data_IF_284822326607
#
_entry.id   IF_284822326607
#
_cell.length_a   1.000
_cell.length_b   1.000
_cell.length_c   1.000
_cell.angle_alpha   90.00
_cell.angle_beta   90.00
_cell.angle_gamma   90.00
#
_symmetry.space_group_name_H-M   'P 1'
#
loop_
_entity.id
_entity.type
_entity.pdbx_description
1 polymer ?
#
# COMPACT_ATOMS: atom_id res chain seq x y z
N UNK A 1 28.26 -18.60 4.56
CA UNK A 1 28.81 -17.98 5.70
C UNK A 1 28.12 -16.06 5.43
N UNK A 2 28.82 -15.76 6.41
CA UNK A 2 28.59 -13.94 6.36
C UNK A 2 29.51 -13.06 6.29
N UNK A 3 29.84 -12.41 5.45
CA UNK A 3 31.16 -11.09 5.37
C UNK A 3 30.08 -10.12 5.81
N UNK A 4 31.09 -9.09 7.08
CA UNK A 4 30.70 -8.02 7.00
C UNK A 4 31.73 -6.94 6.56
N UNK A 5 31.52 -5.87 5.71
CA UNK A 5 32.79 -4.70 5.41
C UNK A 5 31.88 -3.22 6.20
N UNK A 6 32.86 -2.55 6.63
CA UNK A 6 32.92 -1.38 7.19
C UNK A 6 33.27 -0.47 6.81
N UNK A 7 33.17 0.92 6.49
CA UNK A 7 33.68 2.11 6.69
C UNK A 7 34.73 2.06 7.90
N UNK A 8 35.59 2.64 7.82
CA UNK A 8 36.90 3.55 8.20
C UNK A 8 36.06 4.00 9.00
N UNK A 9 35.38 4.78 9.59
CA UNK A 9 35.01 5.82 10.27
C UNK A 9 33.62 5.20 11.21
N UNK A 10 34.06 3.62 11.55
CA UNK A 10 32.88 2.97 12.21
C UNK A 10 33.84 2.36 13.50
N UNK A 11 33.97 2.94 14.51
CA UNK A 11 34.73 2.53 15.55
C UNK A 11 34.14 2.02 16.90
N UNK A 12 32.81 2.18 17.13
CA UNK A 12 31.88 2.22 17.92
C UNK A 12 31.66 0.77 18.42
N UNK A 13 31.28 -0.69 17.22
CA UNK A 13 31.10 -1.72 17.78
C UNK A 13 30.78 -2.50 16.60
N UNK A 14 31.71 -3.77 16.81
CA UNK A 14 32.12 -4.54 15.51
C UNK A 14 30.61 -5.54 15.26
N UNK A 15 30.77 -5.29 13.85
CA UNK A 15 29.18 -6.04 13.38
C UNK A 15 28.97 -7.66 13.87
N UNK A 16 30.22 -8.37 13.62
CA UNK A 16 29.86 -9.57 13.80
C UNK A 16 29.57 -10.05 15.55
N UNK A 17 30.15 -9.47 16.28
CA UNK A 17 29.65 -9.36 17.83
C UNK A 17 28.10 -8.91 17.85
N UNK A 18 27.85 -8.05 17.24
CA UNK A 18 26.30 -7.45 17.21
C UNK A 18 25.43 -8.76 16.70
N UNK A 19 25.78 -9.42 15.48
CA UNK A 19 25.15 -10.58 14.91
C UNK A 19 24.85 -11.64 16.05
N UNK A 20 26.76 -12.18 16.62
CA UNK A 20 26.22 -13.36 17.56
C UNK A 20 24.99 -13.07 19.05
N UNK A 21 25.18 -11.68 19.17
CA UNK A 21 24.24 -11.22 20.49
C UNK A 21 22.92 -11.38 19.78
N UNK A 22 22.94 -11.08 18.85
CA UNK A 22 21.39 -11.06 18.33
C UNK A 22 20.74 -12.63 17.75
N UNK A 23 21.68 -13.41 18.31
CA UNK A 23 21.07 -14.92 17.60
C UNK A 23 21.88 -15.69 16.32
N UNK A 24 22.60 -14.89 15.62
CA UNK A 24 23.11 -14.83 14.38
C UNK A 24 24.01 -15.81 14.75
N UNK A 25 24.56 -17.55 15.14
CA UNK A 25 26.12 -17.46 15.76
C UNK A 25 26.02 -18.89 14.77
N UNK A 26 24.66 -19.64 14.00
CA UNK A 26 25.02 -20.84 12.74
C UNK A 26 26.16 -21.26 12.01
N UNK A 27 26.48 -19.86 11.69
CA UNK A 27 27.61 -20.22 10.69
C UNK A 27 28.56 -19.06 11.14
N UNK A 28 29.89 -18.87 10.25
CA UNK A 28 31.46 -18.59 10.15
C UNK A 28 30.75 -16.83 10.14
N UNK A 29 30.82 -16.04 10.74
CA UNK A 29 31.20 -14.73 10.49
C UNK A 29 32.53 -13.60 10.27
N UNK A 30 32.56 -13.52 9.23
CA UNK A 30 33.95 -12.72 8.92
C UNK A 30 33.80 -10.96 8.59
N UNK A 31 34.72 -10.09 9.36
CA UNK A 31 34.39 -8.56 9.12
C UNK A 31 35.83 -8.06 8.67
N UNK A 32 36.07 -6.64 7.22
CA UNK A 32 36.73 -6.56 7.07
C UNK A 32 36.71 -5.32 7.11
N UNK A 33 37.45 -4.04 7.09
CA UNK A 33 37.46 -2.83 6.79
C UNK A 33 37.25 -2.16 5.12
N UNK A 34 36.91 -1.73 4.53
CA UNK A 34 36.97 -1.22 2.89
C UNK A 34 38.09 0.11 3.28
N UNK A 35 38.34 -0.06 2.10
CA UNK A 35 39.02 1.52 1.73
C UNK A 35 38.06 2.70 1.38
N UNK A 36 39.22 3.51 2.18
CA UNK A 36 38.51 4.92 2.40
C UNK A 36 39.01 5.82 0.88
N UNK A 37 37.26 6.30 0.78
CA UNK A 37 37.41 6.60 -0.59
C UNK A 37 36.57 7.71 -0.51
N UNK A 38 37.42 9.16 -1.64
CA UNK A 38 36.73 10.35 -1.48
C UNK A 38 35.27 10.61 -2.05
N UNK A 39 34.48 10.93 -1.64
CA UNK A 39 32.63 11.14 -1.94
C UNK A 39 32.17 9.60 -1.34
N UNK A 40 32.83 8.60 -0.93
CA UNK A 40 32.13 7.71 -0.30
C UNK A 40 31.17 7.41 0.45
N UNK A 41 30.76 6.56 0.43
CA UNK A 41 28.98 6.36 1.77
C UNK A 41 29.85 6.28 2.73
N UNK A 42 29.78 7.14 4.44
CA UNK A 42 30.45 7.27 5.42
C UNK A 42 29.11 6.54 6.16
N UNK A 43 29.44 5.40 7.62
CA UNK A 43 29.26 5.01 8.32
C UNK A 43 28.26 3.82 7.87
N UNK A 44 28.98 3.48 6.81
CA UNK A 44 28.54 2.30 6.61
C UNK A 44 28.64 0.89 6.63
N UNK A 45 27.83 -0.26 6.65
CA UNK A 45 27.74 -1.29 6.93
C UNK A 45 27.68 -2.25 5.53
N UNK A 46 27.78 -2.65 4.81
CA UNK A 46 27.92 -4.02 3.83
C UNK A 46 27.79 -5.40 4.41
N UNK A 47 26.56 -6.42 4.29
CA UNK A 47 26.82 -7.64 4.41
C UNK A 47 26.58 -8.09 3.16
N UNK A 48 27.53 -9.34 2.89
CA UNK A 48 27.26 -10.48 2.23
C UNK A 48 27.08 -11.28 2.69
N UNK A 49 26.28 -12.63 2.41
CA UNK A 49 25.37 -13.55 2.78
C UNK A 49 25.58 -14.34 1.78
N UNK A 50 26.74 -15.51 2.01
CA UNK A 50 26.55 -16.72 1.13
C UNK A 50 25.85 -17.56 1.20
N UNK A 51 24.52 -18.46 0.70
CA UNK A 51 23.59 -19.40 1.22
C UNK A 51 23.78 -20.50 -0.15
N UNK A 52 23.62 -21.69 0.57
CA UNK A 52 23.47 -22.88 -0.61
C UNK A 52 21.78 -22.62 -1.07
N UNK A 53 21.53 -22.81 -2.20
CA UNK A 53 20.39 -22.41 -2.75
C UNK A 53 19.38 -23.45 -1.91
N UNK A 54 18.76 -23.62 -0.90
CA UNK A 54 17.51 -24.49 -0.71
C UNK A 54 16.21 -25.01 -2.32
N UNK A 55 16.20 -26.25 -2.94
CA UNK A 55 14.93 -25.65 -3.82
C UNK A 55 13.68 -25.30 -3.36
N UNK A 56 13.63 -24.60 -4.40
CA UNK A 56 12.47 -23.20 -3.98
C UNK A 56 12.93 -21.55 -3.53
N UNK A 57 14.16 -21.32 -3.20
CA UNK A 57 14.89 -20.27 -3.17
C UNK A 57 15.21 -19.55 -4.98
N UNK A 58 14.11 -18.79 -4.90
CA UNK A 58 14.02 -18.23 -6.97
C UNK A 58 14.55 -16.73 -6.50
N UNK A 59 14.36 -16.26 -5.73
CA UNK A 59 14.54 -14.72 -5.81
C UNK A 59 15.28 -14.00 -4.49
N UNK A 60 16.84 -13.67 -4.53
CA UNK A 60 17.62 -13.08 -3.68
C UNK A 60 17.27 -11.50 -3.62
N UNK A 61 16.58 -10.82 -2.46
CA UNK A 61 16.63 -9.69 -2.07
C UNK A 61 17.88 -8.85 -1.68
N UNK A 62 18.27 -7.79 -1.95
CA UNK A 62 19.50 -7.07 -1.55
C UNK A 62 18.70 -5.56 -1.21
N UNK A 63 19.08 -5.30 0.07
CA UNK A 63 18.22 -4.91 1.14
C UNK A 63 19.14 -3.29 1.36
N UNK A 64 18.72 -2.39 0.83
CA UNK A 64 19.46 -0.99 1.29
C UNK A 64 18.81 -0.08 2.28
N UNK A 65 19.12 -0.05 3.23
CA UNK A 65 18.88 0.63 4.48
C UNK A 65 18.97 2.12 4.18
N UNK A 66 18.38 3.45 4.97
CA UNK A 66 18.90 4.47 5.35
C UNK A 66 19.89 5.25 4.07
N UNK A 67 21.07 5.73 4.00
CA UNK A 67 21.91 6.26 3.30
C UNK A 67 22.35 5.70 2.26
N UNK A 68 22.24 3.92 2.60
CA UNK A 68 22.69 3.28 1.20
C UNK A 68 21.95 3.43 0.20
N UNK A 69 20.79 2.97 0.09
CA UNK A 69 19.84 3.55 -0.93
C UNK A 69 19.96 4.20 -1.83
N UNK A 70 20.81 5.35 -1.87
CA UNK A 70 21.81 6.04 -2.76
C UNK A 70 22.60 5.26 -3.64
N UNK A 71 22.86 4.35 -3.23
CA UNK A 71 24.17 3.14 -3.87
C UNK A 71 23.69 2.63 -5.09
N UNK A 72 22.38 2.32 -5.16
CA UNK A 72 21.70 1.32 -6.20
C UNK A 72 20.45 2.32 -6.60
N UNK A 73 20.71 3.33 -6.79
CA UNK A 73 19.39 4.14 -7.65
C UNK A 73 18.53 3.19 -8.41
N UNK A 74 18.79 2.29 -9.15
CA UNK A 74 17.97 1.29 -10.14
C UNK A 74 17.57 0.04 -9.63
N UNK A 75 17.79 0.39 -8.10
CA UNK A 75 17.17 -0.90 -7.32
C UNK A 75 16.08 -0.30 -6.62
N UNK A 76 16.48 0.91 -5.92
CA UNK A 76 16.13 1.89 -4.86
C UNK A 76 15.17 2.87 -4.85
N UNK A 77 14.73 3.17 -6.72
CA UNK A 77 13.92 4.02 -7.52
C UNK A 77 12.46 3.31 -6.94
N UNK A 78 11.71 4.29 -6.01
CA UNK A 78 10.76 4.16 -5.71
C UNK A 78 9.51 4.60 -6.99
N UNK A 79 8.81 3.28 -7.53
CA UNK A 79 8.10 3.30 -8.12
C UNK A 79 6.95 2.87 -7.97
N UNK A 80 5.91 3.49 -9.17
CA UNK A 80 4.54 3.06 -8.27
C UNK A 80 3.13 3.10 -9.97
N UNK A 81 2.37 1.91 -9.02
CA UNK A 81 1.65 1.53 -10.77
C UNK A 81 0.72 2.18 -10.24
N UNK A 82 -0.19 2.65 -11.09
CA UNK A 82 -1.85 3.13 -11.12
C UNK A 82 -2.54 2.08 -11.64
N UNK A 83 -3.44 1.31 -11.01
CA UNK A 83 -4.78 1.57 -11.53
C UNK A 83 -5.75 1.31 -11.09
N UNK A 84 -6.38 2.26 -12.34
CA UNK A 84 -7.49 3.18 -12.22
C UNK A 84 -8.91 1.82 -13.15
N UNK A 85 -10.20 2.42 -12.49
CA UNK A 85 -10.95 1.54 -13.42
C UNK A 85 -12.77 1.68 -12.60
N UNK A 86 -13.78 1.34 -12.99
CA UNK A 86 -14.97 0.86 -12.14
C UNK A 86 -14.98 -0.53 -10.99
N UNK A 87 -15.76 -0.35 -10.34
CA UNK A 87 -15.82 -1.35 -9.50
C UNK A 87 -16.21 -2.42 -9.83
N UNK A 88 -15.77 -4.00 -9.38
CA UNK A 88 -16.24 -4.99 -9.41
C UNK A 88 -15.12 -5.58 -11.07
N UNK A 89 -14.24 -4.51 -11.35
CA UNK A 89 -13.74 -5.07 -12.77
C UNK A 89 -12.45 -6.11 -12.89
N UNK A 90 -11.81 -6.37 -11.48
CA UNK A 90 -10.87 -7.14 -11.36
C UNK A 90 -9.58 -6.33 -10.48
N UNK A 91 -9.67 -4.91 -10.74
CA UNK A 91 -8.61 -4.55 -9.95
C UNK A 91 -7.63 -4.63 -9.17
N UNK A 92 -8.34 -4.85 -7.57
CA UNK A 92 -7.49 -5.35 -6.51
C UNK A 92 -7.42 -6.74 -6.34
N UNK A 93 -7.74 -7.53 -7.05
CA UNK A 93 -6.98 -8.72 -7.63
C UNK A 93 -5.85 -8.42 -8.11
N UNK A 94 -5.94 -7.76 -9.67
CA UNK A 94 -4.94 -7.85 -10.25
C UNK A 94 -3.33 -6.57 -9.44
N UNK A 95 -3.91 -5.81 -9.08
CA UNK A 95 -3.21 -5.00 -7.39
C UNK A 95 -2.64 -6.05 -6.91
N UNK A 96 -2.88 -6.84 -6.00
CA UNK A 96 -2.66 -7.55 -5.50
C UNK A 96 -1.22 -8.78 -5.77
N UNK A 97 -2.21 -9.45 -7.17
CA UNK A 97 -0.91 -10.58 -7.76
C UNK A 97 0.09 -9.34 -8.12
N UNK A 98 0.30 -8.22 -8.38
CA UNK A 98 1.37 -7.51 -8.84
C UNK A 98 1.87 -6.77 -7.93
N UNK A 99 1.47 -6.85 -6.57
CA UNK A 99 2.29 -6.32 -5.11
C UNK A 99 3.08 -7.67 -5.17
N UNK A 100 2.11 -8.78 -4.70
CA UNK A 100 3.40 -10.21 -4.69
C UNK A 100 4.56 -10.26 -5.75
N UNK A 101 4.05 -10.19 -6.90
CA UNK A 101 4.86 -10.44 -8.09
C UNK A 101 6.49 -9.45 -7.87
N UNK A 102 5.76 -8.04 -7.63
CA UNK A 102 7.59 -7.37 -7.54
C UNK A 102 7.67 -7.07 -6.05
N UNK A 103 7.04 -7.79 -5.25
CA UNK A 103 6.90 -7.72 -3.85
C UNK A 103 7.20 -6.46 -3.44
N UNK A 104 6.24 -5.20 -3.91
CA UNK A 104 6.19 -3.98 -3.61
C UNK A 104 4.21 -3.60 -2.95
N UNK A 105 3.84 -3.13 -2.18
CA UNK A 105 3.20 -2.48 -0.99
C UNK A 105 1.89 -2.65 -1.96
N UNK A 106 0.59 -3.21 -1.15
CA UNK A 106 -0.87 -3.04 -2.09
C UNK A 106 -1.73 -1.92 -1.33
N UNK A 107 -1.73 -0.74 -2.50
CA UNK A 107 -2.43 0.17 -1.53
C UNK A 107 -3.93 0.31 -1.58
N UNK A 108 -4.88 -0.20 -1.35
CA UNK A 108 -6.42 0.06 -1.69
C UNK A 108 -6.89 1.48 -1.01
N UNK A 109 -7.12 2.60 -1.67
CA UNK A 109 -7.48 3.96 -1.76
C UNK A 109 -8.82 3.83 -1.35
N UNK A 110 -9.83 2.82 -1.88
CA UNK A 110 -10.77 2.88 -1.61
C UNK A 110 -11.36 2.57 -0.20
N UNK A 111 -10.31 1.74 0.85
CA UNK A 111 -10.72 1.70 2.16
C UNK A 111 -10.48 2.80 2.90
N UNK A 112 -9.67 3.90 2.33
CA UNK A 112 -9.08 5.03 2.70
C UNK A 112 -10.82 5.93 2.79
N UNK A 113 -10.83 6.27 1.46
CA UNK A 113 -12.32 6.71 1.58
C UNK A 113 -13.59 6.23 2.05
N UNK A 114 -13.50 4.59 2.79
CA UNK A 114 -14.96 4.13 3.35
C UNK A 114 -14.21 4.12 4.68
N UNK A 115 -13.21 4.44 5.10
CA UNK A 115 -12.80 5.30 7.05
C UNK A 115 -13.86 6.54 6.73
N UNK A 116 -13.31 7.35 5.72
CA UNK A 116 -13.92 8.88 6.02
C UNK A 116 -15.05 8.48 5.90
N UNK A 117 -16.29 7.71 5.35
CA UNK A 117 -17.52 7.33 5.39
C UNK A 117 -18.11 6.71 6.42
N UNK A 118 -17.45 5.52 6.94
CA UNK A 118 -17.41 5.16 8.35
C UNK A 118 -17.94 6.06 9.73
N UNK A 119 -16.86 6.99 9.51
CA UNK A 119 -16.88 8.26 10.52
C UNK A 119 -17.89 9.33 10.32
N UNK A 120 -18.40 9.30 9.04
CA UNK A 120 -19.68 10.24 8.90
C UNK A 120 -20.76 9.36 9.34
N UNK A 121 -20.83 8.39 9.01
CA UNK A 121 -22.10 7.11 9.38
C UNK A 121 -22.13 7.32 11.09
N UNK A 122 -21.17 6.96 11.85
CA UNK A 122 -20.92 6.93 13.06
C UNK A 122 -21.23 7.92 14.25
N UNK A 123 -21.28 9.03 13.26
CA UNK A 123 -21.64 10.44 13.78
C UNK A 123 -22.73 10.94 13.06
N UNK A 124 -23.74 10.38 12.65
CA UNK A 124 -24.82 10.78 12.09
C UNK A 124 -24.70 11.73 11.20
N UNK A 125 -23.64 11.94 10.61
CA UNK A 125 -23.60 12.93 9.26
C UNK A 125 -24.22 12.57 8.44
N UNK A 126 -25.00 13.28 7.20
CA UNK A 126 -25.07 13.07 6.31
C UNK A 126 -24.19 12.85 5.29
N UNK A 127 -23.80 11.89 4.34
CA UNK A 127 -22.56 12.02 3.75
C UNK A 127 -22.79 12.74 1.95
N UNK A 128 -23.79 13.44 1.77
CA UNK A 128 -24.09 15.03 1.04
C UNK A 128 -23.72 15.81 1.60
N UNK A 129 -23.84 16.13 2.65
CA UNK A 129 -23.96 17.66 3.41
C UNK A 129 -22.35 18.17 3.38
N UNK A 130 -21.79 19.12 2.64
CA UNK A 130 -20.65 19.58 2.21
C UNK A 130 -19.66 20.17 3.60
N UNK A 131 -20.58 20.86 4.57
CA UNK A 131 -20.07 22.04 5.32
C UNK A 131 -19.81 20.86 6.51
N UNK A 132 -20.79 19.60 6.60
CA UNK A 132 -20.33 18.87 7.85
C UNK A 132 -19.97 17.94 7.76
N UNK A 133 -19.28 17.39 6.42
CA UNK A 133 -18.50 16.68 5.78
C UNK A 133 -17.14 17.66 6.09
N UNK A 134 -16.84 18.63 5.57
CA UNK A 134 -15.73 19.41 5.30
C UNK A 134 -15.19 19.36 7.14
N UNK A 135 -16.28 19.87 7.88
CA UNK A 135 -15.64 19.72 9.25
C UNK A 135 -15.08 18.08 10.07
N UNK A 136 -15.88 17.41 9.12
CA UNK A 136 -15.77 15.98 10.12
C UNK A 136 -14.54 15.83 9.32
N UNK A 137 -13.87 15.49 8.01
CA UNK A 137 -12.63 16.15 7.79
C UNK A 137 -11.14 16.52 8.49
N UNK A 138 -11.49 17.58 8.97
CA UNK A 138 -10.63 18.32 9.76
C UNK A 138 -10.34 17.93 11.44
N UNK A 139 -10.98 16.87 11.61
CA UNK A 139 -11.21 16.31 13.35
C UNK A 139 -11.01 14.53 13.01
N UNK A 140 -10.85 13.85 12.03
CA UNK A 140 -10.34 12.64 11.96
C UNK A 140 -9.28 12.43 11.61
N UNK A 141 -8.54 11.05 12.22
CA UNK A 141 -7.24 10.87 11.77
C UNK A 141 -7.70 9.45 11.09
N UNK A 142 -7.24 9.65 9.84
CA UNK A 142 -7.46 8.11 8.76
C UNK A 142 -5.98 7.78 8.96
N UNK A 143 -5.10 7.13 8.97
CA UNK A 143 -4.35 6.02 8.88
C UNK A 143 -4.22 4.94 8.01
N UNK A 144 -3.13 4.49 7.17
CA UNK A 144 -2.63 2.85 6.64
C UNK A 144 -1.63 2.24 7.34
N UNK A 145 -1.40 1.29 8.15
CA UNK A 145 -0.20 0.50 8.14
C UNK A 145 -0.13 -0.74 7.90
N UNK A 146 0.63 -1.36 7.71
CA UNK A 146 0.89 -3.04 7.15
C UNK A 146 1.29 -3.82 8.05
N UNK A 147 1.02 -4.90 8.45
CA UNK A 147 1.08 -6.00 9.10
C UNK A 147 1.01 -7.29 8.40
N UNK A 148 2.38 -7.89 8.07
CA UNK A 148 2.96 -9.30 7.68
C UNK A 148 2.22 -9.43 5.89
N UNK A 149 2.27 -7.73 5.43
CA UNK A 149 2.07 -7.53 4.19
C UNK A 149 0.81 -7.19 3.48
N UNK A 150 -0.38 -7.32 4.69
CA UNK A 150 -1.36 -6.76 4.38
C UNK A 150 -1.67 -5.30 5.14
N UNK A 151 -2.72 -4.88 4.52
CA UNK A 151 -2.88 -2.91 4.61
C UNK A 151 -4.19 -3.23 6.03
N UNK A 152 -3.82 -2.65 6.80
CA UNK A 152 -4.88 -2.12 7.94
C UNK A 152 -4.62 -1.00 7.76
N UNK A 153 -6.48 -0.15 8.06
CA UNK A 153 -7.09 0.98 7.84
C UNK A 153 -7.32 1.33 9.41
N UNK A 154 -6.74 2.80 9.57
CA UNK A 154 -7.30 2.86 10.89
C UNK A 154 -8.03 4.57 11.06
N UNK A 155 -9.36 4.33 11.61
CA UNK A 155 -10.18 5.42 12.10
C UNK A 155 -10.06 6.09 13.42
N UNK A 156 -9.21 7.17 13.59
CA UNK A 156 -8.73 7.82 15.06
C UNK A 156 -8.41 6.34 16.00
N UNK A 157 -6.96 5.98 15.49
CA UNK A 157 -6.35 4.56 16.13
C UNK A 157 -7.03 3.69 16.25
N UNK A 158 -8.31 3.40 15.88
CA UNK A 158 -9.18 2.46 15.55
C UNK A 158 -8.80 0.98 14.28
N UNK A 159 -8.71 0.31 14.59
CA UNK A 159 -8.54 -1.14 12.86
C UNK A 159 -10.00 -1.24 12.91
N UNK A 160 -10.48 -0.40 11.65
CA UNK A 160 -11.82 -0.74 10.83
C UNK A 160 -11.45 -1.30 9.79
N UNK A 161 -10.62 -1.84 8.91
CA UNK A 161 -10.23 -3.09 8.04
C UNK A 161 -11.71 -3.46 7.67
N UNK A 162 -11.91 -4.31 8.68
CA UNK A 162 -13.57 -5.09 8.20
C UNK A 162 -14.96 -4.20 8.90
N UNK A 163 -14.87 -3.55 9.06
CA UNK A 163 -16.10 -2.37 9.62
C UNK A 163 -16.40 -1.35 8.42
N UNK A 164 -15.03 -1.44 7.67
CA UNK A 164 -15.26 -0.41 5.93
C UNK A 164 -15.99 -1.12 5.32
N UNK A 165 -16.23 -2.50 5.44
CA UNK A 165 -16.41 -3.76 3.79
C UNK A 165 -18.27 -3.74 3.99
N UNK A 166 -18.85 -3.33 5.06
CA UNK A 166 -20.20 -3.39 4.94
C UNK A 166 -20.57 -2.54 4.09
N UNK A 167 -21.59 -3.01 3.07
CA UNK A 167 -22.80 -2.32 1.86
C UNK A 167 -22.88 -0.96 2.09
N UNK A 168 -23.67 -0.51 3.44
CA UNK A 168 -23.48 0.72 4.10
C UNK A 168 -22.53 1.51 3.70
N UNK A 169 -21.55 1.26 4.55
CA UNK A 169 -20.42 1.80 4.31
C UNK A 169 -19.80 2.40 2.96
N UNK A 170 -19.63 1.16 1.82
CA UNK A 170 -19.31 1.32 0.51
C UNK A 170 -20.40 2.20 -0.56
N UNK A 171 -21.51 2.57 -0.36
CA UNK A 171 -22.78 3.62 -0.46
C UNK A 171 -22.15 5.09 -0.31
N UNK A 172 -22.11 5.34 1.23
CA UNK A 172 -21.50 6.59 1.97
C UNK A 172 -19.96 6.89 1.23
N UNK A 173 -19.54 6.05 1.19
CA UNK A 173 -18.34 6.43 0.53
C UNK A 173 -18.02 6.64 -1.00
N UNK A 174 -19.28 6.37 -1.66
CA UNK A 174 -19.32 7.05 -3.31
C UNK A 174 -20.12 8.30 -3.16
N UNK A 175 -20.51 8.86 -1.68
CA UNK A 175 -20.91 10.70 -1.88
C UNK A 175 -19.95 11.42 -1.26
N UNK A 176 -19.36 10.70 -0.10
CA UNK A 176 -18.33 11.85 0.92
C UNK A 176 -16.77 12.03 -0.41
N UNK A 177 -16.64 10.77 -1.39
CA UNK A 177 -15.77 11.41 -2.48
C UNK A 177 -15.90 12.22 -3.27
N UNK A 178 -16.84 12.71 -3.32
CA UNK A 178 -17.53 13.58 -3.82
C UNK A 178 -17.22 14.85 -3.46
N UNK A 179 -16.86 15.04 -2.35
CA UNK A 179 -16.21 15.98 -1.16
C UNK A 179 -15.42 16.84 -1.90
N UNK A 180 -14.69 17.67 -2.32
CA UNK A 180 -13.11 18.31 -2.23
C UNK A 180 -12.42 18.29 -1.13
N UNK A 181 -12.52 18.90 -0.09
CA UNK A 181 -11.54 18.55 0.98
C UNK A 181 -11.31 16.86 1.49
N UNK A 182 -12.43 16.11 1.24
CA UNK A 182 -12.03 14.71 1.33
C UNK A 182 -11.26 14.25 0.55
N UNK A 183 -11.27 14.43 -1.22
CA UNK A 183 -10.37 14.57 -1.68
C UNK A 183 -8.86 14.53 -1.62
N UNK A 184 -8.65 15.85 -1.51
CA UNK A 184 -7.67 16.71 -1.31
C UNK A 184 -6.73 16.32 -0.04
N UNK A 185 -7.66 15.73 1.28
CA UNK A 185 -6.97 14.88 2.06
C UNK A 185 -6.57 13.83 1.72
N UNK A 186 -7.38 12.52 1.19
CA UNK A 186 -6.65 11.11 1.13
C UNK A 186 -5.76 11.09 -0.30
N UNK A 187 -6.07 12.23 -1.34
CA UNK A 187 -4.69 12.44 -2.60
C UNK A 187 -3.59 12.81 -2.06
N UNK A 188 -3.48 13.98 -0.82
CA UNK A 188 -1.66 14.00 0.19
C UNK A 188 -1.12 12.95 0.72
N UNK A 189 -2.34 12.26 1.54
CA UNK A 189 -2.18 10.58 2.24
C UNK A 189 -1.33 9.73 1.06
N UNK A 190 -2.34 9.35 0.05
CA UNK A 190 -1.97 8.24 -0.75
C UNK A 190 -0.82 9.29 -1.64
N UNK A 191 0.16 10.13 -1.98
CA UNK A 191 1.05 10.69 -2.60
C UNK A 191 2.22 10.45 -1.55
N UNK A 192 2.02 10.63 -0.19
CA UNK A 192 2.95 10.46 0.57
C UNK A 192 3.66 9.14 1.11
N UNK A 193 2.60 8.31 0.84
CA UNK A 193 2.60 6.78 1.29
C UNK A 193 3.39 6.54 -0.46
N UNK A 194 3.19 6.81 -1.71
CA UNK A 194 3.42 6.38 -2.90
C UNK A 194 5.03 7.18 -3.02
N UNK A 195 5.05 8.39 -2.27
CA UNK A 195 6.87 8.56 -2.23
C UNK A 195 7.80 7.91 -1.51
N UNK A 196 7.15 7.51 -0.18
CA UNK A 196 8.28 6.44 0.15
C UNK A 196 8.35 4.90 0.47
N UNK A 197 7.13 4.40 -0.50
CA UNK A 197 7.33 3.21 -0.59
C UNK A 197 6.86 2.96 -2.42
N UNK A 198 7.08 1.87 -2.81
CA UNK A 198 7.27 1.62 -3.97
C UNK A 198 5.80 0.69 -3.82
N UNK A 199 4.66 1.07 -4.46
CA UNK A 199 3.26 0.06 -4.47
C UNK A 199 2.48 0.22 -5.40
N UNK A 200 1.56 -0.38 -5.44
CA UNK A 200 0.35 -0.78 -6.63
C UNK A 200 -0.76 0.21 -5.56
N UNK A 201 -1.18 1.14 -6.42
CA UNK A 201 -2.52 1.68 -5.70
C UNK A 201 -3.45 1.49 -7.13
N UNK A 202 -4.63 1.18 -6.32
CA UNK A 202 -5.88 0.66 -6.62
C UNK A 202 -7.13 2.12 -6.30
N UNK A 203 -7.65 2.24 -7.48
CA UNK A 203 -8.68 3.36 -7.21
C UNK A 203 -9.42 3.61 -8.68
N UNK A 204 -9.72 4.96 -8.71
CA UNK A 204 -10.73 5.45 -9.88
C UNK A 204 -9.54 6.61 -11.04
N UNK A 205 -9.07 7.65 -10.29
CA UNK A 205 -8.75 8.27 -10.74
C UNK A 205 -7.04 8.65 -10.25
N UNK A 206 -6.32 7.77 -10.17
CA UNK A 206 -5.00 7.15 -9.47
C UNK A 206 -3.74 7.86 -10.57
N UNK A 207 -4.28 7.51 -12.02
CA UNK A 207 -3.10 8.11 -12.55
C UNK A 207 -3.42 9.14 -13.52
N UNK A 208 -4.48 10.06 -13.56
CA UNK A 208 -4.89 11.46 -13.40
C UNK A 208 -4.56 12.25 -12.23
N UNK A 209 -5.11 12.02 -11.24
CA UNK A 209 -5.36 12.99 -10.57
C UNK A 209 -4.14 12.50 -8.92
N UNK A 210 -3.82 11.37 -8.88
CA UNK A 210 -2.93 11.28 -7.63
C UNK A 210 -1.63 10.93 -8.17
N UNK A 211 -1.29 10.41 -8.78
CA UNK A 211 -0.20 9.97 -9.76
C UNK A 211 -0.15 10.48 -11.07
N UNK A 212 0.02 12.05 -11.28
CA UNK A 212 -0.33 11.96 -12.85
C UNK A 212 1.34 11.96 -13.78
N UNK A 213 2.35 11.75 -12.75
CA UNK A 213 3.54 11.04 -13.29
C UNK A 213 3.78 9.67 -13.33
N UNK A 214 3.17 8.88 -12.58
CA UNK A 214 3.22 7.61 -12.47
C UNK A 214 4.02 7.14 -14.41
N UNK A 215 4.67 6.15 -13.85
CA UNK A 215 5.26 5.79 -15.35
C UNK A 215 4.48 4.29 -15.98
N UNK A 216 3.77 3.75 -14.91
CA UNK A 216 3.17 2.36 -15.50
C UNK A 216 1.48 2.71 -14.69
N UNK A 217 0.85 3.27 -15.38
CA UNK A 217 -0.78 3.71 -15.50
C UNK A 217 -1.41 2.17 -16.46
N UNK A 218 -2.47 1.49 -15.98
CA UNK A 218 -3.51 0.77 -16.23
C UNK A 218 -4.90 1.16 -16.09
N UNK A 219 -5.98 1.15 -17.02
CA UNK A 219 -7.27 1.14 -16.37
C UNK A 219 -7.95 -0.25 -16.78
N UNK A 220 -8.66 -0.83 -15.90
CA UNK A 220 -9.06 -2.39 -15.93
C UNK A 220 -10.48 -2.04 -15.93
N UNK A 221 -11.09 -2.50 -17.04
CA UNK A 221 -12.48 -2.71 -17.10
C UNK A 221 -13.21 -3.99 -17.29
N UNK A 222 -14.40 -4.18 -17.06
CA UNK A 222 -15.51 -5.26 -17.42
C UNK A 222 -16.41 -4.77 -17.77
N UNK A 223 -17.18 -5.52 -18.70
CA UNK A 223 -19.19 -5.12 -19.09
C UNK A 223 -19.78 -5.08 -17.50
N UNK A 224 -20.75 -4.38 -17.19
CA UNK A 224 -21.26 -4.22 -16.80
C UNK A 224 -22.21 -5.36 -16.13
N UNK A 225 -22.76 -5.82 -17.09
CA UNK A 225 -23.13 -7.85 -16.24
C UNK A 225 -21.88 -8.35 -15.45
N UNK A 226 -20.96 -8.59 -16.17
CA UNK A 226 -20.38 -9.50 -15.25
C UNK A 226 -20.12 -8.56 -14.00
N UNK A 227 -19.15 -7.43 -13.43
CA UNK A 227 -19.39 -7.05 -12.58
C UNK A 227 -20.18 -6.93 -11.83
N UNK A 228 -21.83 -6.88 -12.39
CA UNK A 228 -22.41 -7.01 -11.12
C UNK A 228 -23.01 -8.32 -10.66
N UNK A 229 -22.55 -9.22 -12.04
CA UNK A 229 -22.22 -10.71 -11.47
C UNK A 229 -21.56 -11.15 -10.52
N UNK A 230 -20.84 -10.68 -10.40
CA UNK A 230 -19.37 -10.87 -9.73
C UNK A 230 -19.52 -10.21 -8.22
N UNK A 231 -20.47 -9.11 -8.38
CA UNK A 231 -20.85 -8.74 -6.71
C UNK A 231 -21.95 -9.39 -6.16
N UNK A 232 -22.67 -10.00 -7.02
CA UNK A 232 -23.84 -10.66 -6.58
C UNK A 232 -23.62 -11.95 -6.04
N UNK A 233 -22.37 -12.83 -6.65
CA UNK A 233 -21.88 -13.71 -6.53
C UNK A 233 -21.05 -13.54 -5.14
N UNK A 234 -20.42 -11.96 -4.39
CA UNK A 234 -19.75 -11.92 -3.62
C UNK A 234 -21.00 -11.91 -2.21
N UNK A 235 -21.84 -11.55 -2.36
CA UNK A 235 -22.82 -10.64 -1.40
C UNK A 235 -23.39 -11.65 -1.27
N UNK A 236 -24.29 -12.76 -2.13
CA UNK A 236 -24.71 -13.69 -1.79
C UNK A 236 -24.04 -14.73 -0.97
N UNK A 237 -22.86 -14.69 -1.08
CA UNK A 237 -21.82 -16.00 -0.23
C UNK A 237 -21.74 -15.52 0.85
N UNK A 238 -21.59 -14.01 1.06
CA UNK A 238 -21.60 -13.43 2.66
C UNK A 238 -23.45 -13.78 3.24
N UNK A 239 -23.98 -14.25 2.85
CA UNK A 239 -25.67 -14.44 2.92
C UNK A 239 -26.31 -12.92 3.34
N UNK A 240 -26.06 -12.59 2.01
CA UNK A 240 -27.18 -11.21 1.67
C UNK A 240 -28.05 -11.34 0.73
N UNK A 241 -29.59 -11.07 0.51
CA UNK A 241 -30.66 -10.85 -0.32
C UNK A 241 -30.45 -9.84 -0.66
N UNK A 242 -30.19 -10.05 -2.42
CA UNK A 242 -29.63 -8.74 -2.95
C UNK A 242 -30.02 -9.33 -4.72
N UNK A 243 -31.25 -8.60 -4.99
CA UNK A 243 -31.69 -8.25 -6.89
C UNK A 243 -30.61 -8.51 -7.49
N UNK A 244 -30.54 -9.12 -8.59
CA UNK A 244 -29.36 -9.04 -10.05
C UNK A 244 -29.74 -7.62 -10.49
N UNK A 245 -31.19 -7.54 -11.08
CA UNK A 245 -31.11 -6.25 -11.12
C UNK A 245 -30.89 -5.32 -10.70
N UNK A 246 -31.83 -4.79 -9.35
CA UNK A 246 -31.35 -3.76 -8.74
C UNK A 246 -29.57 -3.61 -8.49
N UNK A 247 -28.81 -4.84 -8.64
CA UNK A 247 -27.17 -4.19 -8.48
C UNK A 247 -26.69 -3.74 -9.71
N UNK A 248 -27.50 -3.93 -10.71
CA UNK A 248 -26.84 -4.34 -11.92
C UNK A 248 -27.34 -2.45 -12.53
N UNK A 249 -28.56 -2.04 -11.58
CA UNK A 249 -28.49 -0.78 -11.85
C UNK A 249 -27.53 0.47 -11.66
N UNK A 250 -27.97 -0.25 -10.13
CA UNK A 250 -26.96 0.78 -9.20
C UNK A 250 -25.08 0.50 -9.53
N UNK A 251 -24.63 -0.43 -10.67
CA UNK A 251 -23.65 -0.62 -10.78
C UNK A 251 -23.10 0.56 -12.02
N UNK A 252 -24.53 0.83 -13.05
CA UNK A 252 -24.91 1.77 -13.90
C UNK A 252 -24.64 2.97 -13.54
N UNK A 253 -25.64 2.94 -12.59
CA UNK A 253 -25.59 4.67 -11.91
C UNK A 253 -24.31 5.03 -11.74
N UNK A 254 -23.37 4.16 -11.17
CA UNK A 254 -22.12 4.74 -10.43
C UNK A 254 -20.81 4.88 -11.66
N UNK A 255 -21.27 4.48 -13.09
CA UNK A 255 -20.21 4.87 -13.74
C UNK A 255 -20.50 5.47 -14.38
N UNK A 256 -21.68 6.30 -14.41
CA UNK A 256 -22.22 7.90 -15.29
C UNK A 256 -21.29 9.35 -13.86
#
# INVERSE_FOLDING_TARGET
>A
GVIFSLTTDIHSYHPAKAARESGYDFCPLFACTEPDIEGGLKLCIRVMVSIEPADGLRDVKHVYLKGAKGLRQDISSVYNIALDGPAGSGKSTIAKILADDYHILYLDTGAMYRACALAALRRGINPQADSEVKNLIGTIDVKVEYRDGTQHTLLDGEDVSEAIRKNEVSMAASNISAHRAVREKMVEMQRKIAKEMSCVLDGRDIGSAVLPDAKFKFYVTADSKVRAMRRFKELTERGQKVDFETLHREILQRDK
#
